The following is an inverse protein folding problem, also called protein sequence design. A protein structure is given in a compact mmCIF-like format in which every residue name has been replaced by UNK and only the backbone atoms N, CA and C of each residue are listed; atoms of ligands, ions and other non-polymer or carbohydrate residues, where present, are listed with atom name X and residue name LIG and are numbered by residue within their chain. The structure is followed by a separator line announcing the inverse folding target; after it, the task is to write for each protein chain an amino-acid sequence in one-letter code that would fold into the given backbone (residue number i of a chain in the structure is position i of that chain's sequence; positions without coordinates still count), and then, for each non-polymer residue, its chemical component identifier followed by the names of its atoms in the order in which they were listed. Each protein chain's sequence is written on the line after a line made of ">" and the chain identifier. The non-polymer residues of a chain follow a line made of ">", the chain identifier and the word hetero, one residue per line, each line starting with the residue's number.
data_IF_461017154140
#
_entry.id   IF_461017154140
#
_cell.length_a   1.000
_cell.length_b   1.000
_cell.length_c   1.000
_cell.angle_alpha   90.00
_cell.angle_beta   90.00
_cell.angle_gamma   90.00
#
_symmetry.space_group_name_H-M   'P 1'
#
loop_
_entity.id
_entity.type
_entity.pdbx_description
1 polymer ?
#
# COMPACT_ATOMS: atom_id res chain seq x y z
N UNK A 1 15.07 -13.59 -0.63
CA UNK A 1 16.62 -13.35 -0.42
C UNK A 1 16.73 -12.97 1.15
N UNK A 2 18.09 -13.44 1.41
CA UNK A 2 18.62 -12.73 2.70
C UNK A 2 20.09 -12.65 3.20
N UNK A 3 20.85 -11.35 3.59
CA UNK A 3 21.41 -10.47 3.72
C UNK A 3 22.15 -10.38 5.13
N UNK A 4 23.48 -10.28 5.64
CA UNK A 4 23.77 -10.11 6.43
C UNK A 4 24.46 -8.80 6.06
N UNK A 5 24.50 -7.70 7.39
CA UNK A 5 24.99 -6.17 7.30
C UNK A 5 25.86 -6.40 8.53
N UNK A 6 27.09 -6.19 8.98
CA UNK A 6 27.91 -5.97 9.77
C UNK A 6 28.62 -4.49 9.77
N UNK A 7 28.79 -4.21 11.33
CA UNK A 7 29.33 -3.34 11.17
C UNK A 7 31.13 -2.54 10.15
N UNK A 8 31.22 -3.35 9.30
CA UNK A 8 32.25 -3.42 8.50
C UNK A 8 32.16 -3.94 7.23
N UNK A 9 31.39 -4.82 7.50
CA UNK A 9 31.17 -5.90 6.04
C UNK A 9 29.74 -6.15 5.47
N UNK A 10 29.24 -5.64 4.53
CA UNK A 10 28.32 -6.39 4.15
C UNK A 10 28.37 -7.48 3.29
N UNK A 11 27.55 -8.66 3.40
CA UNK A 11 27.84 -9.74 3.23
C UNK A 11 26.72 -9.90 2.18
N UNK A 12 26.37 -9.37 0.61
CA UNK A 12 25.15 -9.51 -0.25
C UNK A 12 24.52 -10.80 -0.94
N UNK A 13 25.89 -11.98 -0.36
CA UNK A 13 25.62 -13.15 -1.10
C UNK A 13 24.33 -14.03 0.11
N UNK A 14 23.83 -14.74 -1.09
CA UNK A 14 22.31 -15.56 -0.64
C UNK A 14 23.03 -16.65 0.21
N UNK A 15 22.17 -16.21 2.06
CA UNK A 15 22.75 -16.82 2.70
C UNK A 15 22.81 -18.47 2.68
N UNK A 16 22.09 -18.63 1.87
CA UNK A 16 21.50 -20.12 1.36
C UNK A 16 22.76 -20.78 0.76
N UNK A 17 23.78 -20.35 0.04
CA UNK A 17 24.91 -20.54 -0.42
C UNK A 17 26.04 -20.81 0.83
N UNK A 18 25.79 -20.05 1.33
CA UNK A 18 27.17 -19.76 2.24
C UNK A 18 26.91 -21.02 3.69
N UNK A 19 25.91 -20.95 3.99
CA UNK A 19 25.19 -21.74 5.29
C UNK A 19 25.95 -22.86 5.00
N UNK A 20 25.56 -23.91 3.51
CA UNK A 20 26.44 -25.00 3.39
C UNK A 20 25.50 -26.07 4.19
N UNK A 21 25.21 -27.52 3.60
CA UNK A 21 24.70 -28.35 4.57
C UNK A 21 24.79 -28.29 6.17
N UNK A 22 25.62 -27.64 6.75
CA UNK A 22 26.07 -27.64 8.06
C UNK A 22 24.90 -26.66 9.07
N UNK A 23 24.14 -25.90 8.10
CA UNK A 23 23.37 -24.73 8.90
C UNK A 23 24.19 -23.72 9.53
N UNK A 24 25.38 -23.74 9.50
CA UNK A 24 26.09 -23.09 10.01
C UNK A 24 27.34 -21.77 9.53
N UNK A 25 27.34 -20.49 9.39
CA UNK A 25 28.29 -19.54 9.30
C UNK A 25 29.20 -19.34 10.00
N UNK A 26 30.54 -18.86 9.88
CA UNK A 26 31.48 -18.44 10.92
C UNK A 26 31.78 -16.80 9.87
N UNK A 27 31.34 -16.38 10.96
CA UNK A 27 31.59 -14.57 11.44
C UNK A 27 32.71 -14.16 11.88
N UNK A 28 32.91 -12.79 11.59
CA UNK A 28 34.23 -12.11 12.49
C UNK A 28 33.65 -11.83 14.20
N UNK A 29 34.18 -11.78 15.11
CA UNK A 29 33.30 -11.16 16.25
C UNK A 29 33.29 -9.49 15.76
N UNK A 30 31.52 -9.29 16.31
CA UNK A 30 30.84 -8.01 15.90
C UNK A 30 29.58 -8.07 15.96
N UNK A 31 28.58 -6.85 15.84
CA UNK A 31 27.40 -6.65 15.72
C UNK A 31 26.94 -6.95 14.36
N UNK A 32 26.04 -7.67 14.09
CA UNK A 32 25.13 -8.05 13.14
C UNK A 32 23.72 -7.68 13.14
N UNK A 33 23.48 -7.43 11.84
CA UNK A 33 21.54 -7.32 11.66
C UNK A 33 21.50 -8.79 10.40
N UNK A 34 20.73 -9.50 10.75
CA UNK A 34 19.92 -10.49 9.29
C UNK A 34 18.76 -9.10 8.38
N UNK A 35 18.83 -8.92 7.24
CA UNK A 35 17.87 -9.18 6.27
C UNK A 35 17.50 -10.09 5.65
N UNK A 36 15.59 -10.73 6.06
CA UNK A 36 14.89 -11.57 4.65
C UNK A 36 13.66 -10.32 4.10
N UNK A 37 14.41 -10.46 3.05
CA UNK A 37 13.14 -10.44 1.91
C UNK A 37 12.69 -11.11 0.88
N UNK A 38 11.09 -10.88 0.61
CA UNK A 38 10.92 -11.98 -0.26
C UNK A 38 11.51 -11.89 -1.77
N UNK A 39 11.48 -10.85 -1.78
CA UNK A 39 12.54 -10.25 -3.49
C UNK A 39 14.11 -9.42 -2.86
N UNK A 40 14.65 -9.10 -4.15
CA UNK A 40 16.01 -8.25 -4.02
C UNK A 40 15.36 -6.90 -4.06
N UNK A 41 15.78 -6.11 -3.46
CA UNK A 41 15.28 -4.39 -3.19
C UNK A 41 15.87 -3.94 -5.10
N UNK A 42 17.13 -4.05 -5.15
CA UNK A 42 17.08 -3.54 -6.53
C UNK A 42 15.96 -3.97 -7.95
N UNK A 43 15.46 -5.23 -7.74
CA UNK A 43 14.53 -5.24 -8.71
C UNK A 43 13.17 -5.52 -8.44
N UNK A 44 12.75 -4.44 -6.72
CA UNK A 44 11.70 -4.74 -7.09
C UNK A 44 10.80 -3.99 -7.13
N UNK A 45 9.83 -3.57 -7.57
CA UNK A 45 8.61 -2.50 -8.84
C UNK A 45 8.22 -1.56 -7.33
N UNK A 46 8.44 -0.20 -8.11
CA UNK A 46 7.68 0.76 -7.29
C UNK A 46 6.57 0.49 -6.56
N UNK A 47 5.32 0.06 -7.68
CA UNK A 47 4.22 -0.77 -7.51
C UNK A 47 3.81 -1.82 -8.12
N UNK A 48 3.25 -2.36 -8.42
CA UNK A 48 2.04 -3.63 -8.90
C UNK A 48 0.80 -4.19 -8.46
N UNK A 49 0.53 -4.51 -8.95
CA UNK A 49 -0.66 -5.72 -9.09
C UNK A 49 -0.52 -6.37 -8.65
N UNK A 50 -1.38 -7.49 -7.25
CA UNK A 50 -0.99 -8.54 -6.68
C UNK A 50 0.43 -8.72 -6.57
N UNK A 51 1.15 -8.12 -6.10
CA UNK A 51 2.68 -8.12 -5.30
C UNK A 51 2.92 -7.90 -4.34
N UNK A 52 2.69 -8.65 -3.23
CA UNK A 52 3.00 -8.32 -1.87
C UNK A 52 4.56 -8.48 -1.64
N UNK A 53 5.12 -7.56 -1.13
CA UNK A 53 7.27 -7.64 -0.91
C UNK A 53 7.29 -8.00 0.81
N UNK A 54 7.26 -9.13 1.56
CA UNK A 54 7.28 -9.17 2.45
C UNK A 54 9.22 -8.49 3.01
N UNK A 55 9.29 -8.15 4.22
CA UNK A 55 10.48 -7.91 4.57
C UNK A 55 10.79 -8.00 6.50
N UNK A 56 11.94 -8.88 6.78
CA UNK A 56 12.47 -8.98 8.52
C UNK A 56 13.74 -8.64 8.81
N UNK A 57 14.03 -8.46 9.53
CA UNK A 57 15.07 -7.99 10.31
C UNK A 57 15.51 -8.90 11.55
N UNK A 58 16.56 -9.02 11.90
CA UNK A 58 17.01 -9.26 13.59
C UNK A 58 18.32 -8.75 13.60
N UNK A 59 18.61 -8.33 14.69
CA UNK A 59 19.90 -7.81 15.14
C UNK A 59 20.50 -9.01 15.94
N UNK A 60 21.79 -9.70 16.10
CA UNK A 60 22.42 -10.10 17.04
C UNK A 60 24.05 -9.94 16.67
N UNK A 61 24.57 -10.60 17.89
CA UNK A 61 26.22 -10.30 18.41
C UNK A 61 26.98 -11.86 18.18
N UNK A 62 28.00 -11.66 17.61
CA UNK A 62 28.81 -12.92 17.13
C UNK A 62 29.98 -12.84 18.57
N UNK A 63 30.09 -13.59 19.12
CA UNK A 63 31.57 -13.70 20.66
C UNK A 63 32.32 -14.76 20.19
N UNK A 64 33.43 -14.15 20.71
CA UNK A 64 34.65 -15.22 20.23
C UNK A 64 34.11 -16.58 20.38
N UNK A 65 34.52 -17.58 20.06
CA UNK A 65 34.66 -19.39 20.35
C UNK A 65 32.93 -19.57 20.55
N UNK A 66 31.75 -18.63 20.23
CA UNK A 66 30.52 -19.19 20.59
C UNK A 66 29.84 -19.20 19.37
N UNK A 67 28.91 -19.67 19.45
CA UNK A 67 27.50 -20.08 18.68
C UNK A 67 26.52 -19.61 18.83
N UNK A 68 25.83 -17.90 18.23
CA UNK A 68 25.14 -17.64 18.26
C UNK A 68 23.67 -18.20 17.54
N UNK A 69 22.87 -18.93 18.33
CA UNK A 69 21.62 -19.19 17.76
C UNK A 69 20.79 -17.94 17.02
N UNK A 70 20.35 -18.09 15.93
CA UNK A 70 19.59 -16.89 15.14
C UNK A 70 17.94 -18.04 15.21
N UNK A 71 17.23 -17.30 15.70
CA UNK A 71 16.00 -17.65 15.76
C UNK A 71 15.24 -17.36 14.83
N UNK A 72 13.95 -17.95 14.12
CA UNK A 72 12.93 -17.37 13.54
C UNK A 72 12.67 -15.97 13.17
N UNK A 73 12.90 -15.38 11.69
CA UNK A 73 12.81 -14.25 11.82
C UNK A 73 11.94 -14.04 10.80
N UNK A 74 10.70 -13.66 11.31
CA UNK A 74 9.28 -12.67 11.07
C UNK A 74 9.36 -11.46 10.34
N UNK A 75 8.74 -12.28 9.05
CA UNK A 75 8.77 -11.40 7.93
C UNK A 75 7.00 -10.92 7.79
N UNK A 76 7.17 -9.25 7.74
CA UNK A 76 5.42 -9.04 7.51
C UNK A 76 5.61 -8.08 5.94
N UNK A 77 4.34 -7.77 5.83
CA UNK A 77 4.17 -6.93 4.44
C UNK A 77 5.39 -5.70 4.63
N UNK A 78 6.27 -5.17 3.82
CA UNK A 78 6.38 -4.60 3.37
C UNK A 78 6.15 -3.11 2.71
N UNK A 79 5.36 -3.36 1.92
CA UNK A 79 4.33 -2.52 0.70
C UNK A 79 3.33 -2.31 1.21
N UNK A 80 2.43 -1.39 1.01
CA UNK A 80 1.29 -0.39 1.37
C UNK A 80 0.13 -1.01 0.15
N UNK A 81 -0.92 -1.98 0.69
CA UNK A 81 -1.95 -2.84 0.36
C UNK A 81 -3.04 -1.76 -0.18
N UNK A 82 -3.20 -1.68 -1.72
CA UNK A 82 -4.61 -0.79 -1.57
C UNK A 82 -5.36 -1.61 -2.31
N UNK A 83 -6.71 -1.85 -2.05
CA UNK A 83 -7.50 -1.60 -3.24
C UNK A 83 -9.11 -0.74 -3.12
N UNK A 84 -9.27 -0.28 -4.73
CA UNK A 84 -10.27 0.36 -4.54
C UNK A 84 -11.67 -0.22 -5.23
N UNK A 85 -12.81 0.04 -4.37
CA UNK A 85 -13.95 -0.60 -5.11
C UNK A 85 -15.43 0.58 -4.66
N UNK A 86 -16.28 0.61 -6.12
CA UNK A 86 -17.59 1.25 -6.06
C UNK A 86 -18.01 -0.01 -5.36
N UNK A 87 -19.26 0.90 -4.89
CA UNK A 87 -20.66 0.12 -4.18
C UNK A 87 -21.23 -0.10 -5.90
N UNK A 88 -22.10 -0.94 -5.46
CA UNK A 88 -22.79 -1.66 -7.10
C UNK A 88 -23.60 -0.07 -7.88
N UNK A 89 -24.07 0.45 -6.62
CA UNK A 89 -24.90 1.52 -7.11
C UNK A 89 -24.29 2.53 -7.86
N UNK A 90 -23.04 2.49 -7.46
CA UNK A 90 -22.72 4.15 -7.79
C UNK A 90 -21.55 3.50 -9.01
N UNK A 91 -21.45 1.71 -9.12
CA UNK A 91 -21.13 1.55 -10.23
C UNK A 91 -21.82 1.48 -11.35
N UNK A 92 -23.04 1.10 -11.35
CA UNK A 92 -24.10 1.38 -12.33
C UNK A 92 -24.03 2.35 -13.08
N UNK A 93 -24.22 3.44 -12.05
CA UNK A 93 -23.98 4.94 -12.70
C UNK A 93 -22.94 5.75 -13.12
N UNK A 94 -22.01 5.00 -13.41
CA UNK A 94 -21.00 5.13 -13.68
C UNK A 94 -20.53 5.08 -15.51
N UNK A 95 -19.94 6.04 -16.47
CA UNK A 95 -19.64 5.55 -17.35
C UNK A 95 -18.63 4.25 -17.43
N UNK A 96 -18.64 3.52 -18.50
CA UNK A 96 -17.76 2.33 -18.71
C UNK A 96 -16.26 2.76 -18.74
N UNK A 97 -15.90 4.00 -19.17
CA UNK A 97 -14.59 4.65 -18.69
C UNK A 97 -14.15 5.39 -18.00
N UNK A 98 -15.06 5.44 -16.57
CA UNK A 98 -14.37 5.67 -15.75
C UNK A 98 -13.62 5.27 -14.92
N UNK A 99 -12.23 5.74 -14.45
CA UNK A 99 -11.30 5.05 -13.44
C UNK A 99 -10.88 6.28 -12.94
N UNK A 100 -10.16 5.26 -11.78
CA UNK A 100 -9.26 5.84 -10.72
C UNK A 100 -7.85 6.02 -11.01
N UNK A 101 -7.44 6.99 -10.12
CA UNK A 101 -5.47 6.38 -10.18
C UNK A 101 -5.45 7.05 -8.75
N UNK A 102 -4.58 6.20 -8.24
CA UNK A 102 -3.85 6.08 -6.93
C UNK A 102 -2.31 6.36 -7.05
N UNK A 103 -1.86 7.33 -6.38
CA UNK A 103 -0.25 8.22 -6.81
C UNK A 103 -0.20 8.21 -5.20
N UNK A 104 1.51 7.38 -4.93
CA UNK A 104 2.77 7.59 -4.11
C UNK A 104 3.44 7.99 -4.76
N UNK A 105 3.85 9.41 -4.38
CA UNK A 105 4.79 10.30 -4.90
C UNK A 105 4.87 9.94 -6.04
N UNK A 106 5.67 9.31 -7.02
CA UNK A 106 5.73 9.57 -8.57
C UNK A 106 5.25 8.27 -9.23
N UNK A 107 4.93 7.55 -8.58
CA UNK A 107 4.45 6.03 -8.61
C UNK A 107 2.96 6.08 -8.50
N UNK A 108 2.23 5.94 -9.75
CA UNK A 108 0.94 6.01 -10.22
C UNK A 108 0.17 4.31 -10.78
N UNK A 109 -1.10 3.85 -9.99
CA UNK A 109 -1.73 2.39 -10.33
C UNK A 109 -3.02 3.31 -11.28
N UNK A 110 -3.96 2.31 -11.86
CA UNK A 110 -4.59 3.08 -12.40
C UNK A 110 -5.68 2.19 -12.16
N UNK A 111 -7.29 2.25 -11.69
CA UNK A 111 -8.18 1.31 -11.41
C UNK A 111 -9.06 1.42 -11.88
N UNK A 112 -10.05 0.64 -12.93
CA UNK A 112 -10.78 0.68 -13.29
C UNK A 112 -12.57 0.87 -12.65
N UNK A 113 -13.33 0.75 -13.20
CA UNK A 113 -14.52 1.02 -12.18
C UNK A 113 -14.75 -0.65 -11.49
N UNK A 114 -14.63 -1.52 -11.65
CA UNK A 114 -14.43 -2.84 -11.58
C UNK A 114 -13.71 -3.59 -10.96
N UNK A 115 -12.29 -2.86 -11.20
CA UNK A 115 -11.11 -3.20 -10.80
C UNK A 115 -11.50 -4.27 -9.44
N UNK A 116 -10.85 -5.16 -9.39
CA UNK A 116 -11.12 -6.15 -8.30
C UNK A 116 -9.31 -6.46 -7.27
N UNK A 117 -8.28 -6.04 -8.14
CA UNK A 117 -7.24 -6.66 -7.37
C UNK A 117 -6.56 -5.81 -6.88
N UNK A 118 -5.49 -5.85 -6.05
CA UNK A 118 -4.83 -5.21 -4.98
C UNK A 118 -3.68 -4.44 -5.80
N UNK A 119 -3.34 -3.26 -5.84
CA UNK A 119 -2.16 -2.49 -6.27
C UNK A 119 -1.58 -2.55 -4.86
N UNK A 120 0.21 -2.56 -4.89
CA UNK A 120 0.76 -2.85 -3.75
C UNK A 120 2.33 -1.71 -4.23
N UNK A 121 2.11 -0.98 -3.67
CA UNK A 121 3.12 0.27 -3.39
C UNK A 121 4.61 0.11 -2.42
N UNK A 122 5.63 0.54 -2.90
CA UNK A 122 6.66 0.40 -2.14
C UNK A 122 6.32 2.01 -1.50
N UNK A 123 6.80 1.60 -0.07
CA UNK A 123 7.03 3.21 0.93
C UNK A 123 7.95 3.58 0.56
N UNK A 124 8.06 5.18 0.63
CA UNK A 124 8.86 6.46 0.42
C UNK A 124 9.56 6.43 1.40
N UNK A 125 9.20 6.45 2.68
CA UNK A 125 9.14 6.83 4.21
C UNK A 125 8.60 6.11 5.59
N UNK A 126 8.81 6.34 6.46
CA UNK A 126 7.89 6.10 7.70
C UNK A 126 6.26 6.21 7.60
N UNK A 127 6.12 7.53 6.93
CA UNK A 127 4.73 8.00 6.39
C UNK A 127 4.77 8.14 5.27
N UNK A 128 3.34 7.41 4.34
CA UNK A 128 3.57 7.91 2.96
C UNK A 128 1.87 8.78 2.99
N UNK A 129 1.87 9.59 1.94
CA UNK A 129 0.51 10.11 1.62
C UNK A 129 -0.11 9.51 0.09
N UNK A 130 -1.23 8.87 0.36
CA UNK A 130 -1.74 8.41 -0.96
C UNK A 130 -3.03 9.49 -2.05
N UNK A 131 -2.53 10.17 -3.01
CA UNK A 131 -3.40 10.74 -3.84
C UNK A 131 -4.01 10.14 -4.50
N UNK A 132 -5.46 9.76 -4.10
CA UNK A 132 -6.86 9.14 -5.27
C UNK A 132 -7.25 10.48 -6.00
N UNK A 133 -7.08 10.04 -7.42
CA UNK A 133 -8.04 10.83 -7.89
C UNK A 133 -9.10 10.16 -8.93
N UNK A 134 -10.11 10.33 -9.19
CA UNK A 134 -11.10 9.52 -10.02
C UNK A 134 -11.64 10.77 -10.74
N UNK A 135 -11.73 9.79 -12.62
CA UNK A 135 -12.24 10.80 -13.48
C UNK A 135 -12.97 10.22 -14.29
N UNK A 136 -14.39 10.60 -14.81
CA UNK A 136 -15.11 10.03 -15.51
C UNK A 136 -16.56 10.81 -15.43
N UNK A 137 -17.39 9.60 -15.67
CA UNK A 137 -19.08 10.99 -15.69
C UNK A 137 -20.27 9.79 -15.41
N UNK A 138 -21.26 10.45 -15.19
CA UNK A 138 -22.45 9.38 -14.82
C UNK A 138 -22.87 9.36 -16.05
N UNK A 139 -23.53 7.78 -16.44
CA UNK A 139 -24.12 7.63 -17.50
C UNK A 139 -25.24 8.35 -18.06
N UNK A 140 -26.28 8.85 -17.47
CA UNK A 140 -27.43 10.08 -17.31
C UNK A 140 -26.99 11.05 -17.78
N UNK A 141 -26.02 11.59 -17.83
CA UNK A 141 -24.74 13.09 -18.10
C UNK A 141 -23.56 12.48 -18.54
N UNK A 142 -23.27 11.94 -19.38
CA UNK A 142 -22.30 11.90 -19.82
C UNK A 142 -21.27 12.81 -20.28
N UNK A 143 -21.99 14.01 -21.17
CA UNK A 143 -21.14 15.49 -21.11
C UNK A 143 -20.56 16.52 -19.92
N UNK A 144 -20.85 16.01 -18.84
CA UNK A 144 -20.75 16.24 -17.53
C UNK A 144 -19.70 15.33 -16.96
N UNK A 145 -18.30 16.04 -16.77
CA UNK A 145 -16.97 15.22 -16.17
C UNK A 145 -17.30 14.81 -14.73
N UNK A 146 -16.77 14.24 -14.05
CA UNK A 146 -16.65 14.30 -12.55
C UNK A 146 -15.27 13.71 -11.98
N UNK A 147 -14.63 14.91 -11.41
CA UNK A 147 -13.75 14.06 -10.87
C UNK A 147 -13.50 14.88 -9.19
N UNK A 148 -12.72 13.94 -8.87
CA UNK A 148 -12.74 13.81 -7.30
C UNK A 148 -11.10 13.79 -7.03
N UNK A 149 -10.87 14.39 -6.22
CA UNK A 149 -9.01 14.45 -5.39
C UNK A 149 -9.74 14.07 -4.00
N UNK A 150 -8.37 13.08 -3.41
CA UNK A 150 -8.79 12.85 -2.29
C UNK A 150 -6.88 12.20 -1.79
N UNK A 151 -6.62 13.02 -0.70
CA UNK A 151 -5.19 12.98 -0.34
C UNK A 151 -5.38 12.38 1.19
N UNK A 152 -4.37 10.96 1.41
CA UNK A 152 -4.99 9.83 2.49
C UNK A 152 -3.32 9.99 3.13
N UNK A 153 -2.91 10.69 4.07
CA UNK A 153 -2.22 10.55 4.75
C UNK A 153 -1.58 10.00 5.72
N UNK A 154 -0.39 9.92 6.74
CA UNK A 154 -0.17 8.88 7.46
C UNK A 154 -0.58 7.17 7.05
N UNK A 155 -0.08 6.72 6.15
CA UNK A 155 -0.11 5.64 5.72
C UNK A 155 1.28 5.01 5.44
N UNK A 156 1.64 3.73 6.17
CA UNK A 156 2.55 3.01 6.77
C UNK A 156 2.82 1.75 5.78
N UNK A 157 4.16 1.19 5.36
CA UNK A 157 4.30 -0.07 5.16
C UNK A 157 3.53 -0.94 6.32
N UNK A 158 3.50 -2.00 5.38
CA UNK A 158 2.28 -2.98 6.34
C UNK A 158 0.80 -3.13 6.06
N UNK A 159 0.71 -1.63 5.63
CA UNK A 159 -1.10 -1.12 5.79
C UNK A 159 -2.13 -1.61 4.60
N UNK A 160 -3.43 -2.05 4.91
CA UNK A 160 -4.35 -2.27 3.75
C UNK A 160 -5.03 -1.36 3.57
N UNK A 161 -5.38 -0.15 2.84
CA UNK A 161 -6.05 1.11 2.52
C UNK A 161 -7.12 0.19 1.43
N UNK A 162 -8.61 0.34 1.96
CA UNK A 162 -9.58 -0.17 1.19
C UNK A 162 -10.18 1.25 1.00
N UNK A 163 -10.41 1.56 0.01
CA UNK A 163 -10.82 2.81 -0.64
C UNK A 163 -12.47 2.00 -1.23
N UNK A 164 -13.32 2.64 -0.72
CA UNK A 164 -14.71 2.73 -0.98
C UNK A 164 -15.00 3.56 -1.59
N UNK A 165 -15.63 3.88 -2.91
CA UNK A 165 -16.78 4.43 -3.09
C UNK A 165 -17.87 4.52 -2.94
N UNK A 166 -18.97 5.31 -2.60
CA UNK A 166 -20.42 5.24 -2.53
C UNK A 166 -20.77 6.56 -3.23
N UNK A 167 -22.44 6.34 -3.33
CA UNK A 167 -23.71 7.24 -3.62
C UNK A 167 -23.67 7.46 -2.16
N UNK A 168 -23.69 8.82 -1.70
CA UNK A 168 -23.91 9.72 -1.13
C UNK A 168 -25.32 10.35 -0.87
N UNK A 169 -26.52 10.31 -0.40
CA UNK A 169 -27.75 11.67 -0.67
C UNK A 169 -27.29 12.35 0.72
N UNK A 170 -26.98 13.31 -0.21
CA UNK A 170 -26.85 14.67 1.01
C UNK A 170 -28.31 15.21 1.86
N UNK A 171 -28.94 14.72 2.77
CA UNK A 171 -30.20 15.72 2.87
C UNK A 171 -29.70 16.90 3.47
N UNK A 172 -29.26 18.03 2.54
CA UNK A 172 -29.26 19.40 3.27
C UNK A 172 -30.36 19.75 4.31
N UNK A 173 -29.16 20.15 5.45
CA UNK A 173 -30.14 20.82 6.67
C UNK A 173 -30.68 22.10 6.34
N UNK A 174 -30.41 22.83 4.76
CA UNK A 174 -30.83 24.11 4.54
C UNK A 174 -30.43 24.03 3.44
N UNK A 175 -31.69 24.18 2.64
CA UNK A 175 -32.12 24.20 1.23
C UNK A 175 -31.12 24.64 0.03
N UNK A 176 -30.85 23.10 -0.99
CA UNK A 176 -30.07 23.11 -1.92
C UNK A 176 -31.14 21.91 -2.77
N UNK A 177 -31.54 22.42 -4.06
CA UNK A 177 -32.18 21.71 -4.53
C UNK A 177 -31.81 20.32 -4.69
N UNK A 178 -32.87 19.31 -4.78
CA UNK A 178 -32.91 17.95 -4.22
C UNK A 178 -31.82 16.61 -5.48
N UNK A 179 -31.11 17.24 -6.34
CA UNK A 179 -30.89 16.67 -7.37
C UNK A 179 -28.87 16.68 -7.52
N UNK A 180 -28.62 16.37 -6.21
CA UNK A 180 -26.96 16.70 -6.40
C UNK A 180 -26.45 15.52 -5.56
N UNK A 181 -26.00 14.43 -6.67
CA UNK A 181 -25.55 13.25 -6.00
C UNK A 181 -23.73 13.56 -5.37
N UNK A 182 -23.66 13.34 -4.17
CA UNK A 182 -22.27 13.21 -3.50
C UNK A 182 -21.54 12.16 -3.35
N UNK A 183 -20.35 11.93 -3.74
CA UNK A 183 -19.56 11.05 -3.98
C UNK A 183 -18.76 10.87 -2.57
N UNK A 184 -19.19 10.31 -1.71
CA UNK A 184 -17.39 9.82 -0.75
C UNK A 184 -17.30 8.55 -1.13
N UNK A 185 -15.62 8.68 -0.37
CA UNK A 185 -14.97 7.61 -0.09
C UNK A 185 -14.18 7.68 1.09
N UNK A 186 -14.07 6.22 1.95
CA UNK A 186 -14.01 6.41 3.36
C UNK A 186 -13.32 5.06 3.25
N UNK A 187 -12.48 5.08 4.74
CA UNK A 187 -11.90 3.80 4.81
C UNK A 187 -12.78 2.97 6.11
N UNK A 188 -13.21 2.19 5.83
CA UNK A 188 -14.04 1.06 6.67
C UNK A 188 -13.28 1.03 7.94
N UNK A 189 -12.11 0.46 7.61
CA UNK A 189 -11.27 0.11 8.91
C UNK A 189 -10.70 0.97 10.30
N UNK A 190 -11.14 2.27 9.78
CA UNK A 190 -11.07 3.46 10.61
C UNK A 190 -12.97 3.54 11.30
N UNK A 191 -12.69 2.65 12.44
CA UNK A 191 -14.37 2.73 13.24
C UNK A 191 -14.76 4.37 13.75
N UNK A 192 -15.78 3.99 13.37
CA UNK A 192 -16.75 5.12 13.26
C UNK A 192 -17.20 6.57 13.90
N UNK A 193 -15.94 6.90 13.14
CA UNK A 193 -15.70 8.38 13.20
C UNK A 193 -15.62 9.12 11.80
N UNK A 194 -16.91 8.93 10.94
CA UNK A 194 -17.36 9.57 9.53
C UNK A 194 -16.76 11.47 9.85
N UNK A 195 -15.54 11.27 9.60
CA UNK A 195 -15.51 13.08 9.77
C UNK A 195 -15.70 13.35 7.71
N UNK A 196 -16.56 12.96 7.68
CA UNK A 196 -17.28 13.47 6.33
C UNK A 196 -16.64 14.62 5.50
N UNK A 197 -15.94 14.88 4.69
CA UNK A 197 -15.26 15.82 3.92
C UNK A 197 -16.23 15.81 2.74
N UNK A 198 -17.61 17.05 2.50
CA UNK A 198 -18.13 17.33 1.67
C UNK A 198 -17.35 18.00 0.81
N UNK A 199 -17.11 17.17 -0.49
CA UNK A 199 -17.10 17.96 -1.67
C UNK A 199 -18.74 18.30 -2.56
N UNK A 200 -19.03 19.66 -2.57
CA UNK A 200 -19.81 20.27 -3.89
C UNK A 200 -19.28 19.97 -4.79
N UNK A 201 -20.03 19.71 -5.91
CA UNK A 201 -19.76 19.33 -7.22
C UNK A 201 -20.27 20.86 -7.59
N UNK A 202 -19.49 21.85 -7.98
CA UNK A 202 -19.67 22.31 -9.09
C UNK A 202 -19.97 22.57 -10.20
#
# INVERSE_FOLDING_TARGET
>A
SASLVGSEMCIRDSLKASIGEAGRLELPVGGYTMEVRSEEAATTPAAEWEHPIYFGSQEFVIEKNQTTPIDEVVCTLNNIKVTLMCSKDLADQLTADTKSTVTLGETTMTFLKDETRAAYFMPQGETNTLKLHLEGAFADTPDAPVRINKSISGVKAGQWRKLLGKLGLVRPADALPPDRNILHFGDPEKGSGLRTSELALH
#
